data_IF_882102311491
#
_entry.id   IF_882102311491
#
_cell.length_a   1.000
_cell.length_b   1.000
_cell.length_c   1.000
_cell.angle_alpha   90.00
_cell.angle_beta   90.00
_cell.angle_gamma   90.00
#
_symmetry.space_group_name_H-M   'P 1'
#
loop_
_entity.id
_entity.type
_entity.pdbx_description
1 polymer ?
#
# COMPACT_ATOMS: atom_id res chain seq x y z
N UNK A 1 12.48 7.65 1.61
CA UNK A 1 10.97 8.14 1.01
C UNK A 1 10.42 9.00 1.84
N UNK A 2 9.88 10.37 1.97
CA UNK A 2 8.24 10.43 2.68
C UNK A 2 7.44 10.07 2.21
N UNK A 3 6.36 8.93 2.81
CA UNK A 3 4.83 8.70 2.51
C UNK A 3 4.29 9.50 3.85
N UNK A 4 3.07 9.71 3.64
CA UNK A 4 2.45 10.17 4.64
C UNK A 4 0.97 9.07 4.54
N UNK A 5 0.35 9.05 6.35
CA UNK A 5 -0.97 8.36 5.86
C UNK A 5 -2.37 9.07 6.62
N UNK A 6 -2.92 8.79 6.72
CA UNK A 6 -4.34 9.93 7.18
C UNK A 6 -5.27 8.51 7.16
N UNK A 7 -5.75 9.23 8.83
CA UNK A 7 -7.19 8.08 9.05
C UNK A 7 -8.24 8.78 8.95
N UNK A 8 -9.06 8.36 7.75
CA UNK A 8 -10.15 9.08 7.45
C UNK A 8 -11.60 8.79 8.34
N UNK A 9 -11.33 7.61 8.94
CA UNK A 9 -12.36 7.10 9.69
C UNK A 9 -11.86 5.69 10.75
N UNK A 10 -13.33 5.64 10.78
CA UNK A 10 -13.08 4.04 11.79
C UNK A 10 -12.33 2.91 11.02
N UNK A 11 -12.54 2.67 10.02
CA UNK A 11 -12.08 1.30 9.29
C UNK A 11 -11.21 2.38 7.92
N UNK A 12 -10.95 3.29 7.79
CA UNK A 12 -10.28 3.85 6.49
C UNK A 12 -9.01 4.87 6.41
N UNK A 13 -7.90 4.00 6.00
CA UNK A 13 -6.38 4.57 5.69
C UNK A 13 -5.91 5.01 4.56
N UNK A 14 -5.76 6.12 4.26
CA UNK A 14 -5.38 6.77 3.18
C UNK A 14 -3.32 7.07 3.11
N UNK A 15 -2.96 6.59 2.32
CA UNK A 15 -1.67 6.70 2.44
C UNK A 15 -0.96 6.94 1.18
N UNK A 16 -0.14 8.02 0.73
CA UNK A 16 -0.11 8.75 -0.43
C UNK A 16 1.74 8.46 0.10
N UNK A 17 2.49 8.58 -1.14
CA UNK A 17 3.71 8.34 -1.42
C UNK A 17 4.61 8.56 -2.98
N UNK A 18 5.22 9.48 -3.03
CA UNK A 18 6.42 9.66 -4.35
C UNK A 18 7.21 8.13 -4.25
N UNK A 19 7.31 7.67 -5.20
CA UNK A 19 8.37 6.75 -5.57
C UNK A 19 9.17 7.00 -6.51
N UNK A 20 10.72 7.70 -6.65
CA UNK A 20 11.56 8.19 -7.47
C UNK A 20 12.10 6.55 -8.28
N UNK A 21 12.51 6.99 -9.08
CA UNK A 21 13.27 6.08 -10.09
C UNK A 21 13.62 6.60 -11.30
N UNK A 22 15.26 5.90 -11.70
CA UNK A 22 16.30 6.85 -12.06
C UNK A 22 16.69 5.68 -12.84
N UNK A 23 17.04 6.13 -14.40
CA UNK A 23 17.90 6.01 -15.36
C UNK A 23 19.18 6.33 -15.26
N UNK A 24 20.35 4.93 -15.03
CA UNK A 24 21.65 5.19 -14.52
C UNK A 24 22.23 4.66 -15.98
N UNK A 25 23.24 5.41 -16.46
CA UNK A 25 24.53 5.06 -17.22
C UNK A 25 25.94 5.10 -16.59
N UNK A 26 25.79 3.91 -15.91
CA UNK A 26 27.23 3.01 -15.72
C UNK A 26 26.57 4.16 -13.84
N UNK A 27 27.64 4.72 -13.09
CA UNK A 27 27.23 5.70 -11.82
C UNK A 27 26.89 6.94 -11.86
N UNK A 28 26.56 7.09 -12.96
CA UNK A 28 25.76 8.90 -13.81
C UNK A 28 24.23 8.81 -13.78
N UNK A 29 23.99 9.19 -12.98
CA UNK A 29 22.57 9.70 -13.24
C UNK A 29 22.08 9.78 -14.50
N UNK A 30 21.17 9.66 -15.82
CA UNK A 30 20.86 10.23 -16.74
C UNK A 30 19.21 11.15 -16.80
N UNK A 31 19.06 10.71 -15.97
CA UNK A 31 17.47 10.89 -15.39
C UNK A 31 16.93 10.46 -14.17
N UNK A 32 16.16 11.29 -13.44
CA UNK A 32 15.15 11.00 -12.14
C UNK A 32 13.59 11.23 -12.49
N UNK A 33 12.81 9.92 -12.66
CA UNK A 33 11.35 10.47 -12.58
C UNK A 33 10.66 10.06 -11.30
N UNK A 34 9.57 10.55 -10.89
CA UNK A 34 8.24 10.21 -9.85
C UNK A 34 6.98 9.64 -10.73
N UNK A 35 6.37 8.81 -10.04
CA UNK A 35 5.42 8.46 -9.75
C UNK A 35 4.99 8.49 -8.24
N UNK A 36 3.42 9.38 -8.06
CA UNK A 36 2.85 9.32 -7.25
C UNK A 36 1.54 8.22 -6.97
N UNK A 37 1.88 7.15 -5.72
CA UNK A 37 1.36 6.06 -5.61
C UNK A 37 0.08 6.84 -4.26
N UNK A 38 -1.03 6.38 -4.29
CA UNK A 38 -1.99 6.43 -3.36
C UNK A 38 -2.61 5.57 -3.07
N UNK A 39 -2.59 4.98 -2.21
CA UNK A 39 -3.43 3.41 -1.08
C UNK A 39 -4.55 4.03 -0.69
N UNK A 40 -5.80 3.68 -0.89
CA UNK A 40 -6.86 3.85 0.05
C UNK A 40 -7.26 2.40 0.50
N UNK A 41 -7.33 2.13 2.22
CA UNK A 41 -8.04 1.00 2.89
C UNK A 41 -9.10 1.09 3.24
N UNK A 42 -10.15 -0.18 3.01
CA UNK A 42 -11.17 0.00 3.86
C UNK A 42 -11.00 -1.57 4.09
N UNK A 43 -11.11 -1.29 5.92
CA UNK A 43 -11.17 -2.55 6.47
C UNK A 43 -12.45 -2.97 7.14
N UNK A 44 -13.17 -4.19 6.63
CA UNK A 44 -14.70 -4.67 7.26
C UNK A 44 -14.11 -5.88 7.62
N UNK A 45 -15.27 -6.23 8.56
CA UNK A 45 -15.11 -7.65 8.94
C UNK A 45 -15.29 -8.96 7.58
N UNK A 46 -16.42 -8.62 6.68
CA UNK A 46 -16.25 -9.70 5.73
C UNK A 46 -15.71 -9.37 4.22
N UNK A 47 -14.79 -8.24 4.28
CA UNK A 47 -14.16 -7.69 2.95
C UNK A 47 -12.82 -6.70 3.53
N UNK A 48 -12.14 -6.89 2.85
CA UNK A 48 -11.04 -5.41 3.02
C UNK A 48 -10.85 -5.27 1.28
N UNK A 49 -11.11 -4.05 1.26
CA UNK A 49 -11.17 -3.18 -0.01
C UNK A 49 -9.29 -2.38 0.16
N UNK A 50 -8.97 -2.67 -1.00
CA UNK A 50 -7.47 -1.78 -1.34
C UNK A 50 -7.91 -1.05 -2.58
N UNK A 51 -7.88 -0.09 -2.75
CA UNK A 51 -7.78 1.23 -3.49
C UNK A 51 -6.50 1.55 -4.09
N UNK A 52 -5.53 1.12 -5.41
CA UNK A 52 -4.43 1.94 -5.29
C UNK A 52 -5.00 3.21 -6.64
N UNK A 53 -4.03 4.16 -6.41
CA UNK A 53 -3.69 4.68 -7.71
C UNK A 53 -2.68 5.26 -7.72
N UNK A 54 -2.16 5.34 -9.39
CA UNK A 54 -0.59 6.05 -9.40
C UNK A 54 -0.58 7.18 -10.48
N UNK A 55 -0.22 7.74 -10.36
CA UNK A 55 -0.34 9.05 -10.91
C UNK A 55 1.25 9.19 -11.63
N UNK A 56 1.88 9.56 -12.77
CA UNK A 56 3.06 9.67 -13.48
C UNK A 56 3.15 11.17 -13.19
N UNK A 57 4.20 11.95 -11.85
CA UNK A 57 4.11 13.31 -12.12
C UNK A 57 4.69 13.90 -12.88
N UNK A 58 5.11 13.51 -14.56
CA UNK A 58 5.38 14.83 -15.75
C UNK A 58 4.19 13.78 -16.91
N UNK A 59 3.33 12.97 -16.38
CA UNK A 59 2.41 12.42 -17.45
C UNK A 59 3.33 11.69 -18.29
N UNK A 60 3.67 10.20 -18.07
CA UNK A 60 5.04 9.49 -18.81
C UNK A 60 3.46 8.36 -18.47
N UNK A 61 2.98 7.67 -19.76
CA UNK A 61 2.96 5.93 -19.42
C UNK A 61 3.68 5.14 -18.55
N UNK A 62 3.13 4.26 -18.07
CA UNK A 62 3.76 3.15 -17.11
C UNK A 62 3.21 2.29 -16.82
N UNK A 63 3.91 0.90 -16.95
CA UNK A 63 3.28 -0.22 -16.24
C UNK A 63 4.61 -0.34 -14.97
N UNK A 64 3.62 -0.66 -13.96
CA UNK A 64 4.15 -1.42 -12.84
C UNK A 64 4.11 -2.65 -12.08
N UNK A 65 4.63 -3.09 -11.15
CA UNK A 65 4.36 -4.55 -10.42
C UNK A 65 5.26 -4.17 -8.61
N UNK A 66 4.09 -4.71 -7.76
CA UNK A 66 4.61 -4.86 -6.49
C UNK A 66 3.52 -5.68 -5.81
N UNK A 67 3.72 -5.53 -4.50
CA UNK A 67 3.28 -6.22 -3.66
C UNK A 67 2.45 -6.19 -2.41
N UNK A 68 0.94 -6.18 -2.29
CA UNK A 68 0.27 -5.63 -0.90
C UNK A 68 0.36 -6.79 -0.02
N UNK A 69 -0.07 -6.63 1.38
CA UNK A 69 0.11 -8.17 2.12
C UNK A 69 -0.60 -7.07 3.16
N UNK A 70 -1.92 -7.84 3.85
CA UNK A 70 -2.85 -7.89 4.87
C UNK A 70 -2.01 -8.92 6.06
N UNK A 71 -1.11 -8.28 7.17
CA UNK A 71 -1.02 -8.80 8.35
C UNK A 71 -1.66 -8.94 9.30
N UNK A 72 -2.18 -9.95 9.92
CA UNK A 72 -3.12 -10.10 11.11
C UNK A 72 -2.11 -10.14 12.74
N UNK A 73 -2.24 -8.94 13.35
CA UNK A 73 -1.84 -8.75 14.68
C UNK A 73 -2.27 -9.15 15.70
N UNK A 74 -1.59 -9.78 16.54
CA UNK A 74 -2.79 -10.58 17.25
C UNK A 74 -2.03 -10.07 18.84
N UNK A 75 -1.92 -8.83 19.36
CA UNK A 75 -0.87 -8.99 20.75
C UNK A 75 0.51 -8.98 20.40
N UNK A 76 1.17 -9.58 21.36
CA UNK A 76 2.71 -10.18 20.87
C UNK A 76 3.23 -11.31 19.92
N UNK A 77 2.16 -12.16 19.38
CA UNK A 77 2.56 -12.79 18.33
C UNK A 77 3.26 -12.11 17.34
N UNK A 78 3.62 -13.33 16.59
CA UNK A 78 4.46 -12.28 15.48
C UNK A 78 3.12 -12.46 14.44
N UNK A 79 3.29 -11.22 13.32
CA UNK A 79 2.46 -11.02 12.77
C UNK A 79 1.99 -11.75 11.96
N UNK A 80 0.97 -12.66 10.93
CA UNK A 80 1.05 -13.25 10.45
C UNK A 80 0.40 -12.92 8.92
N UNK A 81 1.03 -13.01 7.70
CA UNK A 81 0.13 -12.17 6.64
C UNK A 81 -1.18 -13.28 6.36
N UNK A 82 -1.94 -12.64 6.06
CA UNK A 82 -3.31 -13.47 6.47
C UNK A 82 -3.33 -13.16 4.82
N UNK A 83 -3.40 -12.33 3.92
CA UNK A 83 -3.52 -12.55 2.40
C UNK A 83 -2.92 -11.63 1.40
N UNK A 84 -1.43 -12.07 0.78
CA UNK A 84 -0.56 -11.23 0.04
C UNK A 84 -0.95 -11.21 -1.54
N UNK A 85 -1.16 -9.42 -1.81
CA UNK A 85 -1.19 -9.63 -3.05
C UNK A 85 -0.67 -9.14 -4.27
N UNK A 86 -0.33 -9.29 -4.94
CA UNK A 86 0.48 -8.95 -5.95
C UNK A 86 -0.33 -8.07 -7.01
N UNK A 87 -0.08 -6.91 -7.54
CA UNK A 87 -0.27 -5.95 -8.30
C UNK A 87 0.35 -5.64 -9.83
N UNK A 88 -0.13 -5.82 -10.49
CA UNK A 88 -0.03 -5.05 -11.55
C UNK A 88 -0.66 -4.24 -12.42
N UNK A 89 -0.10 -3.15 -13.07
CA UNK A 89 -0.95 -1.74 -13.21
C UNK A 89 -0.14 -1.18 -14.35
N UNK A 90 -0.89 -0.83 -15.78
CA UNK A 90 -0.76 0.24 -16.47
C UNK A 90 -1.74 1.21 -16.52
N UNK A 91 -0.69 2.73 -16.18
CA UNK A 91 -1.34 3.14 -16.19
C UNK A 91 -0.55 4.50 -17.20
N UNK A 92 -2.20 5.21 -17.75
CA UNK A 92 -1.44 6.39 -18.74
C UNK A 92 -1.51 7.41 -18.22
N UNK A 93 -1.53 8.84 -19.37
CA UNK A 93 -1.47 9.98 -18.94
C UNK A 93 -2.52 10.41 -17.76
N UNK A 94 -2.12 10.93 -16.87
CA UNK A 94 -3.49 11.10 -16.21
C UNK A 94 -4.73 10.17 -15.62
N UNK A 95 -4.29 8.43 -15.08
CA UNK A 95 -5.25 7.69 -15.25
C UNK A 95 -5.12 7.28 -14.24
N UNK A 96 -6.07 7.20 -13.27
CA UNK A 96 -6.08 6.45 -11.99
C UNK A 96 -6.12 5.10 -11.69
N UNK A 97 -5.56 4.27 -11.70
CA UNK A 97 -5.06 2.35 -11.97
C UNK A 97 -6.16 2.09 -10.65
N UNK A 98 -7.30 1.44 -11.19
CA UNK A 98 -7.62 0.95 -9.90
C UNK A 98 -7.59 -1.17 -9.61
N UNK A 99 -6.63 -1.18 -8.77
CA UNK A 99 -6.86 -2.47 -8.57
C UNK A 99 -8.00 -3.24 -6.99
N UNK A 100 -8.64 -3.63 -7.13
CA UNK A 100 -9.67 -4.39 -6.21
C UNK A 100 -9.18 -5.58 -5.64
N UNK A 101 -8.89 -5.42 -4.54
CA UNK A 101 -8.84 -7.07 -3.67
C UNK A 101 -9.27 -6.94 -2.56
N UNK A 102 -10.04 -8.32 -2.26
CA UNK A 102 -11.13 -8.48 -1.46
C UNK A 102 -10.52 -9.97 -0.56
N UNK A 103 -9.97 -10.36 0.33
CA UNK A 103 -9.99 -11.46 0.99
C UNK A 103 -10.37 -11.41 2.51
N UNK A 104 -10.56 -11.91 3.18
CA UNK A 104 -10.79 -11.97 4.32
C UNK A 104 -10.66 -13.68 4.42
N UNK A 105 -9.54 -14.37 4.93
CA UNK A 105 -9.59 -15.37 5.78
C UNK A 105 -10.21 -15.71 6.89
N UNK A 106 -10.87 -15.31 7.83
CA UNK A 106 -11.65 -14.98 9.20
C UNK A 106 -12.61 -13.61 9.35
N UNK A 107 -13.27 -14.14 9.96
CA UNK A 107 -14.71 -13.29 10.40
C UNK A 107 -14.66 -12.84 11.67
N UNK A 108 -13.61 -12.58 12.31
CA UNK A 108 -13.08 -12.38 13.71
C UNK A 108 -12.97 -11.24 14.11
N UNK A 109 -13.22 -10.35 15.19
CA UNK A 109 -12.40 -9.40 15.63
C UNK A 109 -10.85 -9.33 15.71
N UNK A 110 -10.23 -9.03 14.68
CA UNK A 110 -8.40 -8.69 14.68
C UNK A 110 -8.36 -7.64 14.40
N UNK A 111 -6.62 -7.22 14.69
CA UNK A 111 -5.89 -5.84 14.33
C UNK A 111 -5.10 -6.33 13.09
N UNK A 112 -5.42 -5.16 11.82
CA UNK A 112 -4.61 -5.33 10.46
C UNK A 112 -3.78 -4.62 10.42
N UNK A 113 -2.32 -5.13 10.10
CA UNK A 113 -1.52 -4.01 9.60
C UNK A 113 -1.14 -4.49 8.32
N UNK A 114 -1.20 -3.45 7.31
CA UNK A 114 -0.91 -3.50 5.78
C UNK A 114 0.60 -3.22 5.37
N UNK A 115 1.19 -3.72 4.43
CA UNK A 115 2.42 -3.70 3.69
C UNK A 115 2.56 -3.24 2.72
N UNK A 116 3.01 -2.90 1.72
CA UNK A 116 3.30 -2.69 0.63
C UNK A 116 4.68 -2.01 -0.26
N UNK A 117 5.13 -2.86 -1.39
CA UNK A 117 6.08 -3.00 -1.98
C UNK A 117 5.74 -2.71 -3.39
N UNK A 118 6.41 -1.87 -4.20
CA UNK A 118 7.09 -1.35 -5.51
C UNK A 118 8.32 -2.54 -5.91
N UNK A 119 8.03 -3.06 -7.04
CA UNK A 119 9.16 -3.98 -7.54
C UNK A 119 10.08 -3.26 -8.54
N UNK A 120 8.77 -3.24 -9.58
CA UNK A 120 9.61 -1.97 -10.83
C UNK A 120 8.73 -1.23 -11.62
N UNK A 121 9.26 -0.61 -12.71
CA UNK A 121 8.41 0.26 -13.24
C UNK A 121 9.28 0.12 -14.78
N UNK A 122 7.58 -0.04 -16.04
CA UNK A 122 8.39 0.22 -17.00
C UNK A 122 8.09 1.43 -17.51
N UNK A 123 9.05 2.62 -17.63
CA UNK A 123 8.76 3.49 -18.80
C UNK A 123 8.25 3.75 -20.14
N UNK A 124 7.13 4.00 -20.46
CA UNK A 124 7.16 3.61 -21.95
C UNK A 124 7.76 5.07 -22.57
N UNK A 125 8.08 6.35 -22.51
CA UNK A 125 8.92 7.31 -22.91
C UNK A 125 10.22 6.68 -23.47
N UNK A 126 10.50 5.81 -22.47
CA UNK A 126 12.14 5.21 -22.58
C UNK A 126 12.02 3.94 -22.98
N UNK A 127 11.40 3.02 -23.15
CA UNK A 127 10.91 1.46 -23.09
C UNK A 127 12.20 0.44 -22.45
N UNK A 128 12.09 0.92 -21.36
CA UNK A 128 13.25 0.95 -20.36
C UNK A 128 12.32 0.31 -19.18
N UNK A 129 12.27 -0.98 -18.06
CA UNK A 129 12.08 -1.47 -16.77
C UNK A 129 13.08 -1.15 -16.06
N UNK A 130 12.59 -0.16 -15.35
CA UNK A 130 13.73 0.17 -13.72
C UNK A 130 13.25 -0.55 -12.79
N UNK A 131 14.54 -1.23 -12.25
CA UNK A 131 13.99 -1.85 -10.96
C UNK A 131 14.21 -0.99 -9.97
N UNK A 132 12.89 -1.07 -8.83
CA UNK A 132 13.14 -0.13 -7.54
C UNK A 132 13.81 -1.00 -6.62
N UNK A 133 15.38 0.14 -7.07
CA UNK A 133 16.14 -0.60 -5.93
C UNK A 133 15.99 -0.07 -4.15
N UNK A 134 15.03 -0.60 -3.54
CA UNK A 134 15.03 -0.16 -2.10
C UNK A 134 13.23 -0.04 -1.82
N UNK A 135 12.86 -0.91 -0.39
CA UNK A 135 11.76 -1.32 -0.25
C UNK A 135 10.80 -0.17 0.50
N UNK A 136 9.94 -0.07 -0.82
CA UNK A 136 8.90 0.83 -0.14
C UNK A 136 8.00 0.26 0.64
N UNK A 137 8.36 0.79 1.87
CA UNK A 137 7.54 0.44 2.91
C UNK A 137 6.44 1.69 3.19
N UNK A 138 5.04 1.15 3.67
CA UNK A 138 4.12 2.07 4.20
C UNK A 138 4.17 2.11 5.49
N UNK A 139 3.67 3.34 6.06
CA UNK A 139 3.74 3.61 7.66
C UNK A 139 3.29 2.30 8.06
N UNK A 140 3.28 1.66 9.08
CA UNK A 140 2.22 0.19 9.60
C UNK A 140 1.32 1.07 10.22
N UNK A 141 0.30 0.44 10.09
CA UNK A 141 -1.28 1.24 11.12
C UNK A 141 -1.76 0.14 11.25
N UNK A 142 -3.00 0.37 12.10
CA UNK A 142 -3.72 -0.60 12.61
C UNK A 142 -5.04 -0.48 12.83
N UNK A 143 -6.44 -1.63 12.39
CA UNK A 143 -7.72 -1.40 12.23
C UNK A 143 -8.10 -2.41 12.65
N UNK A 144 -9.26 -2.24 13.88
CA UNK A 144 -9.70 -3.60 13.85
C UNK A 144 -10.76 -4.04 13.20
N UNK A 145 -11.40 -5.00 12.65
CA UNK A 145 -12.17 -5.44 12.20
C UNK A 145 -13.55 -5.48 13.07
N UNK A 146 -14.41 -4.98 12.92
CA UNK A 146 -15.71 -5.33 13.71
C UNK A 146 -17.11 -5.46 12.94
N UNK A 147 -17.80 -6.12 13.35
CA UNK A 147 -19.19 -6.59 12.87
C UNK A 147 -19.85 -5.10 12.45
N UNK A 148 -20.38 -5.34 10.90
CA UNK A 148 -21.25 -3.66 10.45
C UNK A 148 -22.57 -3.26 11.21
N UNK A 149 -23.12 -3.98 11.88
CA UNK A 149 -23.70 -3.94 12.56
C UNK A 149 -23.76 -4.03 14.48
N UNK A 150 -22.34 -3.46 15.02
CA UNK A 150 -22.36 -3.66 16.15
C UNK A 150 -22.11 -1.77 16.30
N UNK A 151 -23.15 -0.96 16.97
CA UNK A 151 -22.82 0.32 17.31
C UNK A 151 -22.34 0.39 18.64
N UNK A 152 -21.33 -0.11 19.43
CA UNK A 152 -21.39 -0.36 20.78
C UNK A 152 -19.43 -0.10 20.69
N UNK A 153 -18.70 -0.37 19.02
CA UNK A 153 -17.31 -0.66 19.21
C UNK A 153 -17.24 0.95 18.78
N UNK A 154 -16.70 1.55 19.09
CA UNK A 154 -15.89 2.88 18.93
C UNK A 154 -14.54 2.82 18.72
N UNK A 155 -14.26 1.48 17.57
CA UNK A 155 -13.20 0.45 17.40
C UNK A 155 -12.01 1.77 15.90
N UNK A 156 -11.26 2.42 16.11
CA UNK A 156 -10.56 3.40 15.02
C UNK A 156 -9.51 2.81 14.53
N UNK A 157 -9.03 2.82 13.33
CA UNK A 157 -7.64 2.62 12.53
C UNK A 157 -6.96 3.86 13.95
N UNK A 158 -5.21 3.15 13.73
CA UNK A 158 -4.49 3.69 14.43
C UNK A 158 -3.50 3.64 14.39
N UNK A 159 -2.21 4.75 14.27
CA UNK A 159 -1.04 4.07 14.13
C UNK A 159 -0.36 3.09 15.26
N UNK A 160 0.16 2.36 15.19
CA UNK A 160 0.98 1.39 16.01
C UNK A 160 1.33 2.06 17.14
N UNK A 161 1.13 1.87 18.76
CA UNK A 161 1.65 2.37 19.42
C UNK A 161 3.15 1.73 19.40
N UNK A 162 4.30 2.22 20.51
CA UNK A 162 5.38 1.68 20.86
C UNK A 162 5.68 0.27 21.36
N UNK A 163 4.62 -0.82 21.96
CA UNK A 163 4.87 -1.69 21.98
C UNK A 163 3.98 -2.63 20.51
N UNK A 164 3.49 -2.39 19.65
CA UNK A 164 3.41 -2.61 18.57
C UNK A 164 4.22 -2.74 17.54
N UNK A 165 4.63 -1.74 17.46
CA UNK A 165 6.11 -1.26 16.59
C UNK A 165 7.11 -2.25 16.31
N UNK A 166 7.75 -2.77 17.25
CA UNK A 166 9.19 -3.42 16.78
C UNK A 166 8.42 -5.19 16.48
N UNK A 167 7.03 -5.90 16.23
CA UNK A 167 7.35 -7.11 16.22
C UNK A 167 7.20 -7.54 14.64
N UNK A 168 8.61 -7.64 14.12
CA UNK A 168 8.69 -7.74 12.72
C UNK A 168 8.76 -9.75 12.38
#
# INVERSE_FOLDING_TARGET
MTGSCTIYGSYEVGCQWKIKYTKWQGTTPVWTRSITETATLFLQTNSHELKLKFNHDQGIPFFLTGNADVMNMQGWAPPTVDDPYHYSVYASLGSTSFSNWTGRSNSGAAKFAMYFTTDSITDEAEQATIPITGIVMTPRFQCAAVPVNDPTTDVQCEYPNGEEAPVF
#
